data_IF_188090864273
#
_entry.id   IF_188090864273
#
_cell.length_a   1.000
_cell.length_b   1.000
_cell.length_c   1.000
_cell.angle_alpha   90.00
_cell.angle_beta   90.00
_cell.angle_gamma   90.00
#
_symmetry.space_group_name_H-M   'P 1'
#
loop_
_entity.id
_entity.type
_entity.pdbx_description
1 polymer ?
#
# COMPACT_ATOMS: atom_id res chain seq x y z
N UNK A 1 10.54 -4.30 -3.50
CA UNK A 1 10.69 -5.07 -2.34
C UNK A 1 11.87 -4.84 -1.55
N UNK A 2 11.70 -4.16 -0.22
CA UNK A 2 13.16 -4.13 0.39
C UNK A 2 14.40 -5.22 0.92
N UNK A 3 15.28 -4.56 1.09
CA UNK A 3 16.10 -5.43 1.52
C UNK A 3 15.67 -6.47 2.90
N UNK A 4 15.35 -5.21 3.94
CA UNK A 4 14.39 -5.79 5.44
C UNK A 4 13.55 -6.71 5.03
N UNK A 5 12.56 -6.22 4.06
CA UNK A 5 11.75 -7.07 3.88
C UNK A 5 12.05 -9.04 3.65
N UNK A 6 13.28 -8.95 2.33
CA UNK A 6 13.22 -10.29 2.18
C UNK A 6 14.23 -10.62 3.42
N UNK A 7 15.00 -9.73 4.27
CA UNK A 7 15.88 -10.44 5.35
C UNK A 7 14.47 -10.79 6.60
N UNK A 8 13.60 -10.17 7.02
CA UNK A 8 12.27 -10.53 7.66
C UNK A 8 11.80 -11.90 6.86
N UNK A 9 11.64 -12.09 5.77
CA UNK A 9 10.64 -13.51 5.46
C UNK A 9 11.76 -14.39 5.80
N UNK A 10 13.01 -14.58 5.41
CA UNK A 10 14.30 -15.23 5.64
C UNK A 10 14.44 -15.64 6.87
N UNK A 11 14.32 -14.78 8.17
CA UNK A 11 14.21 -15.12 9.35
C UNK A 11 13.37 -16.11 9.93
N UNK A 12 12.26 -16.02 9.36
CA UNK A 12 11.15 -16.97 9.54
C UNK A 12 11.36 -18.58 9.61
N UNK A 13 12.30 -18.85 8.50
CA UNK A 13 13.01 -20.13 8.73
C UNK A 13 13.52 -20.70 10.05
N UNK A 14 14.23 -19.71 10.46
CA UNK A 14 15.21 -19.58 11.63
C UNK A 14 14.77 -19.91 12.40
N UNK A 15 13.74 -18.76 12.66
CA UNK A 15 12.95 -18.66 14.12
C UNK A 15 11.88 -19.51 14.79
N UNK A 16 11.02 -20.02 13.76
CA UNK A 16 10.08 -21.18 13.95
C UNK A 16 10.54 -22.33 12.92
N UNK A 17 11.69 -22.65 13.51
CA UNK A 17 12.36 -23.81 12.62
C UNK A 17 11.55 -25.04 13.22
N UNK A 18 10.78 -25.58 14.46
CA UNK A 18 10.20 -26.12 14.75
C UNK A 18 8.80 -26.31 14.83
N UNK A 19 8.19 -25.05 14.41
CA UNK A 19 6.77 -24.90 14.43
C UNK A 19 6.48 -25.58 12.59
N UNK A 20 6.24 -26.57 12.17
CA UNK A 20 6.09 -26.93 11.39
C UNK A 20 4.60 -26.20 10.61
N UNK A 21 3.77 -25.87 10.98
CA UNK A 21 2.92 -25.22 10.58
C UNK A 21 3.02 -23.78 9.94
N UNK A 22 3.96 -23.42 10.40
CA UNK A 22 4.82 -21.98 10.29
C UNK A 22 5.39 -21.90 9.17
N UNK A 23 6.23 -23.28 8.69
CA UNK A 23 7.44 -23.71 7.94
C UNK A 23 6.44 -23.93 6.76
N UNK A 24 5.69 -25.42 7.09
CA UNK A 24 5.02 -25.36 5.40
C UNK A 24 4.16 -24.11 5.23
N UNK A 25 3.67 -23.08 5.75
CA UNK A 25 2.86 -21.79 5.20
C UNK A 25 4.09 -21.10 4.70
N UNK A 26 4.99 -20.86 4.76
CA UNK A 26 6.47 -20.13 4.46
C UNK A 26 6.72 -20.38 3.42
N UNK A 27 7.08 -22.41 3.22
CA UNK A 27 7.19 -22.72 2.22
C UNK A 27 6.49 -22.64 0.60
N UNK A 28 5.76 -22.87 1.01
CA UNK A 28 4.65 -22.27 0.28
C UNK A 28 4.62 -21.16 -0.69
N UNK A 29 4.51 -20.11 0.20
CA UNK A 29 4.63 -18.85 -0.02
C UNK A 29 6.01 -18.25 -0.79
N UNK A 30 7.23 -19.36 -0.11
CA UNK A 30 8.54 -19.11 -0.94
C UNK A 30 8.40 -19.43 -2.10
N UNK A 31 8.35 -20.92 -2.38
CA UNK A 31 7.91 -21.80 -3.66
C UNK A 31 7.19 -21.16 -4.52
N UNK A 32 6.24 -19.99 -3.93
CA UNK A 32 5.27 -19.10 -5.62
C UNK A 32 6.23 -18.04 -5.34
N UNK A 33 7.48 -17.89 -4.84
CA UNK A 33 7.84 -16.57 -5.14
C UNK A 33 9.04 -16.30 -6.25
N UNK A 34 9.72 -17.94 -5.78
CA UNK A 34 10.85 -18.38 -6.57
C UNK A 34 10.49 -19.26 -7.85
N UNK A 35 9.04 -19.38 -8.41
CA UNK A 35 8.48 -19.63 -9.17
C UNK A 35 8.26 -19.33 -10.59
N UNK A 36 8.20 -19.46 -11.75
CA UNK A 36 7.90 -18.61 -12.79
C UNK A 36 6.53 -18.94 -13.33
N UNK A 37 5.32 -18.00 -13.31
CA UNK A 37 4.33 -18.16 -13.56
C UNK A 37 3.81 -18.69 -14.81
N UNK A 38 3.22 -19.30 -15.52
CA UNK A 38 2.77 -19.25 -16.51
C UNK A 38 1.36 -18.06 -16.94
N UNK A 39 0.97 -17.74 -17.81
CA UNK A 39 0.02 -16.91 -17.89
C UNK A 39 -1.29 -17.67 -18.61
N UNK A 40 -2.73 -17.52 -17.80
CA UNK A 40 -3.77 -18.28 -18.22
C UNK A 40 -4.21 -17.68 -19.45
N UNK A 41 -5.45 -18.41 -20.31
CA UNK A 41 -5.71 -18.30 -21.77
C UNK A 41 -5.69 -16.80 -21.86
N UNK A 42 -6.33 -15.76 -20.84
CA UNK A 42 -7.09 -14.18 -21.01
C UNK A 42 -5.77 -13.82 -20.91
N UNK A 43 -4.88 -14.14 -20.33
CA UNK A 43 -3.38 -13.26 -20.04
C UNK A 43 -2.18 -13.56 -21.02
N UNK A 44 -2.87 -14.40 -22.28
CA UNK A 44 -1.56 -14.47 -23.20
C UNK A 44 -1.86 -13.68 -24.39
N UNK A 45 -0.49 -13.14 -24.88
CA UNK A 45 -0.55 -12.41 -26.28
C UNK A 45 -0.84 -13.09 -27.05
N UNK A 46 -1.37 -12.32 -28.20
CA UNK A 46 -2.14 -12.98 -29.60
C UNK A 46 -1.24 -12.06 -30.37
N UNK A 47 -0.98 -12.79 -31.49
CA UNK A 47 -0.59 -12.05 -33.22
C UNK A 47 -1.42 -11.24 -33.27
N UNK A 48 -1.09 -9.70 -33.81
CA UNK A 48 -2.05 -8.48 -33.52
C UNK A 48 -2.41 -7.96 -32.61
N UNK A 49 -1.93 -8.65 -31.34
CA UNK A 49 -2.48 -7.47 -30.09
C UNK A 49 -1.79 -6.04 -30.08
N UNK A 50 -2.48 -4.95 -30.03
CA UNK A 50 -2.03 -3.67 -29.70
C UNK A 50 -1.05 -3.41 -28.40
N UNK A 51 -0.42 -2.60 -28.32
CA UNK A 51 0.03 -2.17 -27.08
C UNK A 51 -0.92 -1.95 -26.19
N UNK A 52 -1.84 -1.54 -25.74
CA UNK A 52 -2.94 -1.40 -25.13
C UNK A 52 -3.36 -2.69 -24.96
N UNK A 53 -3.65 -3.52 -25.24
CA UNK A 53 -3.96 -5.20 -25.43
C UNK A 53 -2.65 -5.62 -24.28
N UNK A 54 -1.89 -5.46 -24.95
CA UNK A 54 -0.51 -6.41 -24.24
C UNK A 54 -0.66 -5.62 -22.71
N UNK A 55 -0.68 -4.60 -22.42
CA UNK A 55 -0.94 -4.06 -21.36
C UNK A 55 -1.87 -3.98 -20.30
N UNK A 56 -2.82 -4.40 -20.71
CA UNK A 56 -4.20 -4.89 -19.95
C UNK A 56 -4.21 -6.54 -19.80
N UNK A 57 -3.08 -7.23 -20.51
CA UNK A 57 -2.87 -8.70 -20.52
C UNK A 57 -1.92 -8.63 -19.20
N UNK A 58 -0.99 -7.56 -18.96
CA UNK A 58 -0.01 -7.71 -18.31
C UNK A 58 -0.51 -7.25 -17.23
N UNK A 59 -1.09 -6.57 -17.12
CA UNK A 59 -2.13 -5.87 -15.52
C UNK A 59 -2.92 -6.91 -14.89
N UNK A 60 -3.74 -8.32 -15.54
CA UNK A 60 -4.13 -9.06 -15.49
C UNK A 60 -3.43 -9.98 -14.83
N UNK A 61 -2.12 -10.73 -15.13
CA UNK A 61 -1.11 -11.54 -14.43
C UNK A 61 -0.50 -11.11 -13.65
N UNK A 62 -0.28 -9.60 -13.27
CA UNK A 62 0.66 -9.29 -12.22
C UNK A 62 -0.71 -9.20 -11.36
N UNK A 63 -1.87 -8.85 -11.37
CA UNK A 63 -3.20 -8.84 -10.37
C UNK A 63 -2.95 -9.77 -9.62
N UNK A 64 -3.17 -10.90 -10.52
CA UNK A 64 -3.30 -12.38 -9.93
C UNK A 64 -2.41 -12.88 -9.43
N UNK A 65 -0.98 -13.04 -9.57
CA UNK A 65 0.34 -13.02 -8.95
C UNK A 65 0.58 -12.41 -8.10
N UNK A 66 0.12 -11.01 -7.50
CA UNK A 66 0.34 -10.29 -6.61
C UNK A 66 -1.20 -10.36 -5.50
N UNK A 67 -2.32 -11.40 -5.97
CA UNK A 67 -3.20 -11.58 -5.14
C UNK A 67 -3.09 -12.97 -4.34
N UNK A 68 -2.36 -14.28 -5.52
CA UNK A 68 -1.84 -15.06 -4.79
C UNK A 68 -0.68 -14.85 -3.84
N UNK A 69 0.39 -13.91 -3.88
CA UNK A 69 0.92 -13.67 -2.89
C UNK A 69 1.06 -13.28 -1.73
N UNK A 70 0.14 -12.49 -1.66
CA UNK A 70 -1.15 -11.58 -0.84
C UNK A 70 -1.82 -12.78 0.29
N UNK A 71 -2.29 -13.73 -0.72
CA UNK A 71 -2.92 -14.66 0.12
C UNK A 71 -1.85 -15.62 1.07
N UNK A 72 -0.52 -15.81 0.53
CA UNK A 72 0.28 -16.84 1.08
C UNK A 72 0.50 -16.35 2.02
N UNK A 73 1.25 -14.67 1.72
CA UNK A 73 1.92 -14.16 3.07
C UNK A 73 0.71 -14.27 4.42
N UNK A 74 -0.63 -14.08 4.24
CA UNK A 74 -1.47 -13.63 4.93
C UNK A 74 -1.56 -14.73 5.74
N UNK A 75 -1.90 -16.16 5.22
CA UNK A 75 -1.67 -17.76 5.30
C UNK A 75 -0.29 -17.61 6.52
N UNK A 76 0.88 -17.31 6.00
CA UNK A 76 2.24 -17.47 6.55
C UNK A 76 1.96 -16.35 8.11
N UNK A 77 1.39 -15.22 7.90
CA UNK A 77 1.19 -14.43 9.00
C UNK A 77 0.25 -15.11 10.26
N UNK A 78 -0.84 -15.50 10.09
CA UNK A 78 -2.14 -15.98 10.23
C UNK A 78 -1.38 -17.34 11.09
N UNK A 79 -0.45 -18.51 10.27
CA UNK A 79 0.42 -19.34 11.15
C UNK A 79 1.26 -18.99 12.58
N UNK A 80 1.81 -18.11 12.30
CA UNK A 80 2.46 -17.20 13.01
C UNK A 80 2.03 -16.90 14.80
N UNK A 81 0.49 -15.74 14.08
CA UNK A 81 -0.07 -15.17 14.99
C UNK A 81 -1.04 -16.13 15.98
N UNK A 82 -1.24 -17.35 15.82
CA UNK A 82 -1.86 -18.62 16.20
C UNK A 82 -1.04 -19.25 17.42
N UNK A 83 0.50 -19.42 17.04
CA UNK A 83 1.60 -20.47 17.51
C UNK A 83 1.74 -19.15 19.36
N UNK A 84 2.10 -17.76 18.34
CA UNK A 84 1.86 -17.07 19.35
C UNK A 84 1.12 -16.44 20.55
N UNK A 85 -0.17 -17.19 20.28
CA UNK A 85 -1.23 -16.83 21.12
C UNK A 85 -2.19 -15.43 20.77
N UNK A 86 -1.60 -14.63 19.90
CA UNK A 86 -2.72 -13.25 19.54
C UNK A 86 -4.04 -13.90 18.85
N UNK A 87 -5.34 -13.21 19.51
CA UNK A 87 -6.84 -13.28 18.87
C UNK A 87 -6.75 -13.02 17.87
N UNK A 88 -7.39 -13.67 16.73
CA UNK A 88 -7.67 -13.66 15.58
C UNK A 88 -8.71 -12.81 14.95
N UNK A 89 -9.54 -12.09 15.29
CA UNK A 89 -10.43 -10.82 14.88
C UNK A 89 -9.47 -9.97 14.07
N UNK A 90 -8.42 -9.82 14.28
CA UNK A 90 -7.20 -8.73 12.93
C UNK A 90 -6.95 -9.83 11.54
N UNK A 91 -7.17 -10.71 11.76
CA UNK A 91 -6.74 -11.60 10.57
C UNK A 91 -7.73 -11.92 9.60
N UNK A 92 -8.94 -11.81 10.00
CA UNK A 92 -10.42 -11.86 8.78
C UNK A 92 -9.83 -10.89 8.17
N UNK A 93 -9.29 -9.74 8.40
CA UNK A 93 -8.67 -8.76 7.53
C UNK A 93 -8.13 -9.22 6.65
N UNK A 94 -7.31 -9.74 6.92
CA UNK A 94 -6.26 -10.47 5.58
C UNK A 94 -6.46 -11.73 5.30
N UNK A 95 -7.51 -12.49 5.43
CA UNK A 95 -7.90 -13.59 4.56
C UNK A 95 -9.20 -13.04 3.24
N UNK A 96 -10.30 -11.90 4.34
CA UNK A 96 -11.29 -11.49 3.32
C UNK A 96 -10.69 -10.61 2.38
N UNK A 97 -9.34 -10.76 1.73
CA UNK A 97 -9.30 -10.01 0.21
C UNK A 97 -9.22 -8.69 0.02
N UNK A 98 -8.96 -8.01 1.39
CA UNK A 98 -8.52 -6.67 1.57
C UNK A 98 -7.25 -6.43 1.14
N UNK A 99 -7.07 -5.92 -0.27
CA UNK A 99 -6.10 -5.68 -0.66
C UNK A 99 -5.94 -4.01 -0.16
N UNK A 100 -4.64 -3.60 0.47
CA UNK A 100 -4.89 -2.66 1.75
C UNK A 100 -4.87 -1.47 0.79
N UNK A 101 -5.72 -1.27 -0.44
CA UNK A 101 -5.82 0.43 -0.91
C UNK A 101 -5.74 1.44 -0.22
N UNK A 102 -6.16 1.48 1.28
CA UNK A 102 -6.38 2.01 2.28
C UNK A 102 -5.16 2.28 2.93
N UNK A 103 -3.85 1.75 2.68
CA UNK A 103 -2.49 1.89 3.16
C UNK A 103 -1.49 2.11 2.25
N UNK A 104 -2.04 1.98 1.15
CA UNK A 104 -1.29 2.53 -0.37
C UNK A 104 -1.82 3.71 -0.22
N UNK A 105 -3.32 4.38 -0.43
CA UNK A 105 -3.69 6.10 -0.09
C UNK A 105 -3.23 6.36 1.43
N UNK A 106 -3.05 5.90 2.63
CA UNK A 106 -2.44 6.85 3.49
C UNK A 106 -0.81 6.90 3.38
N UNK A 107 -0.18 5.93 2.96
CA UNK A 107 1.55 6.23 2.53
C UNK A 107 1.36 7.57 1.46
N UNK A 108 0.88 7.24 0.25
CA UNK A 108 0.15 7.86 -0.73
C UNK A 108 0.03 9.60 -0.50
N UNK A 109 -1.21 9.47 0.41
CA UNK A 109 -1.36 10.98 0.92
C UNK A 109 -0.18 11.40 1.59
N UNK A 110 0.48 10.96 2.78
CA UNK A 110 1.67 11.09 3.69
C UNK A 110 2.91 11.59 2.82
N UNK A 111 3.17 11.01 1.27
CA UNK A 111 4.23 11.52 0.42
C UNK A 111 3.61 12.40 0.19
N UNK A 112 2.20 13.18 -0.38
CA UNK A 112 1.34 13.82 -1.38
C UNK A 112 1.54 15.35 -0.25
N UNK A 113 1.54 15.01 1.14
CA UNK A 113 1.55 16.35 2.22
C UNK A 113 3.03 16.47 1.92
N UNK A 114 3.94 15.68 2.77
CA UNK A 114 5.46 15.88 2.77
C UNK A 114 5.99 16.58 1.43
N UNK A 115 5.57 15.96 0.47
CA UNK A 115 6.17 16.74 -0.96
C UNK A 115 5.64 18.26 -1.23
N UNK A 116 4.37 18.40 -0.54
CA UNK A 116 3.87 19.29 -0.95
C UNK A 116 4.57 20.34 0.72
N UNK A 117 5.05 19.91 1.44
CA UNK A 117 5.33 20.72 2.27
C UNK A 117 6.86 21.09 2.04
N UNK A 118 7.21 20.34 1.26
CA UNK A 118 8.90 20.34 0.78
C UNK A 118 8.84 21.84 -0.48
N UNK A 119 7.64 21.57 -1.11
CA UNK A 119 7.65 22.86 -2.19
C UNK A 119 7.09 23.81 -1.81
N UNK A 120 6.37 23.66 -0.23
CA UNK A 120 6.23 24.99 0.01
C UNK A 120 7.34 25.99 0.82
N UNK A 121 8.34 25.02 1.46
CA UNK A 121 9.85 25.70 1.92
C UNK A 121 10.40 25.76 0.30
N UNK A 122 10.95 25.51 -0.18
CA UNK A 122 11.65 25.53 -1.37
C UNK A 122 10.83 27.09 -2.49
N UNK A 123 10.21 27.49 -1.93
CA UNK A 123 8.84 28.51 -2.97
C UNK A 123 8.51 28.32 -3.86
N UNK A 124 8.39 26.63 -4.30
CA UNK A 124 8.15 25.51 -5.82
C UNK A 124 6.71 25.52 -5.95
N UNK A 125 5.71 26.16 -4.79
CA UNK A 125 4.55 26.07 -3.80
C UNK A 125 3.81 27.30 -3.33
N UNK A 126 2.92 27.97 -3.37
CA UNK A 126 2.13 28.87 -2.66
C UNK A 126 0.89 28.55 -2.24
N UNK A 127 0.63 28.99 -0.61
CA UNK A 127 -0.44 28.83 -0.10
C UNK A 127 -1.16 30.02 -0.20
N UNK A 128 -2.43 29.59 -0.76
CA UNK A 128 -3.74 30.71 -0.57
C UNK A 128 -4.23 30.89 0.78
N UNK A 129 -3.86 32.32 1.01
CA UNK A 129 -4.62 32.74 2.29
C UNK A 129 -5.97 33.74 1.71
N UNK A 130 -6.95 33.49 2.53
CA UNK A 130 -7.72 34.25 2.73
C UNK A 130 -8.36 35.48 3.39
N UNK A 131 -7.80 36.50 3.68
CA UNK A 131 -7.75 37.01 4.80
C UNK A 131 -9.65 37.58 4.63
N UNK A 132 -10.24 37.25 6.11
CA UNK A 132 -11.81 38.06 6.43
C UNK A 132 -11.59 38.82 7.50
N UNK A 133 -11.78 40.07 6.57
CA UNK A 133 -11.50 41.27 7.71
C UNK A 133 -12.77 41.19 9.04
N UNK A 134 -12.34 41.31 9.86
CA UNK A 134 -13.03 41.69 10.89
C UNK A 134 -13.57 43.29 11.19
N UNK A 135 -14.77 43.17 11.44
CA UNK A 135 -15.64 44.37 10.78
C UNK A 135 -15.08 45.44 12.50
N UNK A 136 -14.17 45.87 12.76
CA UNK A 136 -14.38 46.95 13.65
C UNK A 136 -15.13 47.96 13.34
N UNK A 137 -16.28 48.01 13.63
CA UNK A 137 -16.67 49.37 13.54
C UNK A 137 -16.36 50.26 15.05
N UNK A 138 -15.45 51.18 14.34
CA UNK A 138 -14.76 52.27 15.34
C UNK A 138 -14.81 53.00 14.15
N UNK A 139 -15.90 54.06 13.89
CA UNK A 139 -16.18 55.43 13.31
C UNK A 139 -15.94 56.35 14.29
N UNK A 140 -14.86 56.45 14.75
CA UNK A 140 -14.91 58.15 15.73
C UNK A 140 -14.14 59.45 14.79
N UNK A 141 -15.52 60.12 14.58
CA UNK A 141 -15.51 61.35 13.82
C UNK A 141 -14.61 62.45 13.80
N UNK A 142 -15.04 63.08 12.50
CA UNK A 142 -14.35 64.30 12.10
C UNK A 142 -15.41 65.45 11.55
N UNK A 143 -14.79 66.18 11.80
CA UNK A 143 -15.44 68.16 12.03
C UNK A 143 -16.16 68.37 10.25
N UNK A 144 -17.46 68.75 10.65
CA UNK A 144 -17.86 69.80 9.49
C UNK A 144 -16.97 70.97 9.38
N UNK A 145 -16.41 71.78 9.14
CA UNK A 145 -15.98 73.26 8.55
C UNK A 145 -17.31 73.73 8.31
N UNK A 146 -17.36 75.13 8.68
CA UNK A 146 -17.84 76.40 8.32
C UNK A 146 -16.64 77.63 8.57
#
# INVERSE_FOLDING_TARGET
>A
MTLEHVGALNLIEIEFADKKQIIDAWRRLFEHLGTMHNRYPGEVYIDGDTLEQKNYKDDLFWRRINNERHTLLAKTLHSMAREMGFKIEQLEIFEGGYTPQGWEDEQLEARIVRKSFIDLLHGRRLLPVVLIGGENDSSGVDEQTQ
#
